data_IF_682599405813
#
_entry.id   IF_682599405813
#
_cell.length_a   1.000
_cell.length_b   1.000
_cell.length_c   1.000
_cell.angle_alpha   90.00
_cell.angle_beta   90.00
_cell.angle_gamma   90.00
#
_symmetry.space_group_name_H-M   'P 1'
#
loop_
_entity.id
_entity.type
_entity.pdbx_description
1 polymer ?
#
# COMPACT_ATOMS: atom_id res chain seq x y z
N UNK A 1 -0.20 -8.55 7.81
CA UNK A 1 0.04 -10.17 8.29
C UNK A 1 1.18 -10.96 8.87
N UNK A 2 0.92 -11.64 10.14
CA UNK A 2 1.94 -12.12 10.89
C UNK A 2 1.94 -14.08 11.15
N UNK A 3 2.49 -15.03 10.15
CA UNK A 3 2.71 -16.27 10.28
C UNK A 3 2.06 -16.71 11.25
N UNK A 4 2.71 -16.61 12.28
CA UNK A 4 2.10 -17.43 13.62
C UNK A 4 1.08 -17.25 13.96
N UNK A 5 0.29 -16.45 13.90
CA UNK A 5 -1.07 -15.92 13.89
C UNK A 5 -1.62 -17.03 12.92
N UNK A 6 -1.30 -17.45 12.19
CA UNK A 6 -2.09 -19.15 11.44
C UNK A 6 -1.80 -20.33 12.10
N UNK A 7 -0.48 -20.74 12.53
CA UNK A 7 -0.13 -21.67 13.39
C UNK A 7 -1.17 -21.32 14.85
N UNK A 8 -1.24 -20.48 15.49
CA UNK A 8 -1.85 -20.49 16.37
C UNK A 8 -3.76 -20.86 15.89
N UNK A 9 -4.23 -20.25 15.14
CA UNK A 9 -5.25 -20.45 14.43
C UNK A 9 -5.71 -21.54 14.25
N UNK A 10 -4.95 -22.34 13.64
CA UNK A 10 -4.89 -24.08 13.38
C UNK A 10 -4.94 -24.51 14.24
N UNK A 11 -4.05 -24.46 15.16
CA UNK A 11 -3.48 -24.93 16.70
C UNK A 11 -5.18 -25.19 17.01
N UNK A 12 -5.85 -24.13 17.61
CA UNK A 12 -6.99 -23.72 18.21
C UNK A 12 -8.19 -24.35 17.39
N UNK A 13 -8.00 -23.65 16.07
CA UNK A 13 -9.53 -25.20 15.22
C UNK A 13 -8.76 -26.68 15.46
N UNK A 14 -7.92 -27.18 15.68
CA UNK A 14 -7.52 -29.01 15.68
C UNK A 14 -7.90 -29.48 17.02
N UNK A 15 -8.03 -28.47 18.20
CA UNK A 15 -8.93 -28.88 19.33
C UNK A 15 -9.91 -28.12 19.77
N UNK A 16 -10.67 -27.09 18.75
CA UNK A 16 -11.91 -27.63 18.75
C UNK A 16 -13.09 -27.96 18.01
N UNK A 17 -12.10 -28.74 17.38
CA UNK A 17 -12.97 -29.91 16.54
C UNK A 17 -12.79 -30.93 16.73
N UNK A 18 -11.34 -31.27 17.27
CA UNK A 18 -11.07 -33.12 17.43
C UNK A 18 -10.68 -33.48 16.43
N UNK A 19 -10.09 -32.93 15.02
CA UNK A 19 -10.15 -33.00 13.97
C UNK A 19 -8.65 -34.45 14.16
N UNK A 20 -8.75 -35.34 13.23
CA UNK A 20 -7.62 -36.66 13.62
C UNK A 20 -7.04 -36.55 12.44
N UNK A 21 -7.67 -36.00 11.17
CA UNK A 21 -7.23 -35.48 9.86
C UNK A 21 -7.04 -34.02 9.62
N UNK A 22 -6.71 -33.35 8.51
CA UNK A 22 -6.88 -32.11 8.19
C UNK A 22 -6.38 -32.06 6.99
N UNK A 23 -6.15 -31.46 5.49
CA UNK A 23 -6.72 -31.33 4.33
C UNK A 23 -5.77 -29.91 4.56
N UNK A 24 -5.22 -29.30 4.46
CA UNK A 24 -4.34 -28.01 4.16
C UNK A 24 -4.45 -27.38 2.33
N UNK A 25 -5.38 -26.31 2.27
CA UNK A 25 -5.31 -26.11 1.33
C UNK A 25 -4.78 -24.43 0.22
N UNK A 26 -3.15 -24.29 0.32
CA UNK A 26 -2.84 -23.07 0.20
C UNK A 26 -3.14 -22.23 -1.09
N UNK A 27 -3.57 -21.31 -0.98
CA UNK A 27 -3.79 -20.09 -2.72
C UNK A 27 -2.86 -19.87 -2.68
N UNK A 28 -2.26 -20.18 -4.07
CA UNK A 28 -0.36 -19.62 -4.89
C UNK A 28 -0.53 -18.22 -4.47
N UNK A 29 0.52 -18.06 -3.91
CA UNK A 29 1.13 -16.72 -3.54
C UNK A 29 1.53 -16.50 -2.08
N UNK A 30 0.99 -15.84 -1.35
CA UNK A 30 1.59 -16.08 0.09
C UNK A 30 0.79 -16.86 0.80
N UNK A 31 -0.19 -17.88 0.06
CA UNK A 31 -1.07 -18.66 0.95
C UNK A 31 -0.33 -20.41 0.93
N UNK A 32 0.22 -20.16 0.05
CA UNK A 32 1.54 -21.45 -0.18
C UNK A 32 2.63 -21.34 1.53
N UNK A 33 3.15 -20.39 1.94
CA UNK A 33 3.90 -20.40 2.85
C UNK A 33 3.08 -20.56 4.08
N UNK A 34 1.95 -19.80 4.12
CA UNK A 34 1.21 -20.52 5.05
C UNK A 34 0.19 -20.82 5.59
N UNK A 35 0.14 -21.96 4.34
CA UNK A 35 0.13 -23.07 4.38
C UNK A 35 1.34 -24.30 4.84
N UNK A 36 1.91 -24.30 4.91
CA UNK A 36 3.47 -24.83 5.62
C UNK A 36 3.12 -24.42 6.80
N UNK A 37 2.91 -23.36 7.48
CA UNK A 37 3.01 -22.78 8.83
C UNK A 37 1.62 -23.62 9.38
N UNK A 38 0.87 -23.63 8.57
CA UNK A 38 -0.53 -24.38 9.77
C UNK A 38 -0.62 -25.71 9.53
N UNK A 39 0.08 -26.19 8.52
CA UNK A 39 0.27 -28.09 8.22
C UNK A 39 1.45 -28.28 9.63
N UNK A 40 2.27 -27.27 9.59
CA UNK A 40 3.80 -27.52 10.69
C UNK A 40 2.87 -27.92 12.30
N UNK A 41 2.06 -26.32 12.65
CA UNK A 41 1.43 -26.35 14.09
C UNK A 41 0.16 -27.66 14.17
N UNK A 42 -0.41 -28.00 13.11
CA UNK A 42 -1.26 -29.07 12.82
C UNK A 42 -0.79 -30.78 13.07
N UNK A 43 0.51 -30.98 12.63
CA UNK A 43 1.33 -31.82 12.81
C UNK A 43 1.83 -31.49 14.31
N UNK A 44 2.31 -30.74 14.81
CA UNK A 44 2.79 -30.65 16.29
C UNK A 44 2.07 -30.99 17.53
N UNK A 45 0.59 -30.22 16.30
CA UNK A 45 -0.68 -30.97 17.61
C UNK A 45 -0.72 -32.14 17.78
N UNK A 46 -0.58 -33.23 16.73
CA UNK A 46 -0.28 -34.72 16.68
C UNK A 46 -1.30 -34.86 15.28
N UNK A 47 -1.66 -34.34 15.14
CA UNK A 47 -3.06 -34.36 13.40
C UNK A 47 -2.16 -34.81 12.01
N UNK A 48 -3.12 -35.72 11.47
CA UNK A 48 -2.11 -36.08 10.58
C UNK A 48 -2.43 -35.11 9.09
N UNK A 49 -2.01 -34.70 8.28
CA UNK A 49 -1.75 -33.57 7.41
C UNK A 49 -1.39 -33.94 5.93
N UNK A 50 -2.34 -33.12 5.14
CA UNK A 50 -2.24 -33.49 3.68
C UNK A 50 -2.32 -32.03 3.40
N UNK A 51 -1.27 -31.72 2.62
CA UNK A 51 -0.99 -30.22 1.85
C UNK A 51 -0.90 -30.26 0.62
N UNK A 52 -1.84 -29.00 0.03
CA UNK A 52 -1.45 -29.03 -1.23
C UNK A 52 -1.44 -27.52 -1.73
N UNK A 53 -0.91 -27.05 -2.54
CA UNK A 53 -1.47 -25.11 -3.48
C UNK A 53 -1.73 -25.21 -4.92
N UNK A 54 -2.64 -24.17 -5.03
CA UNK A 54 -3.79 -24.00 -5.76
C UNK A 54 -3.88 -22.67 -6.41
N UNK A 55 -3.84 -22.81 -7.25
CA UNK A 55 -4.14 -21.60 -8.50
C UNK A 55 -4.75 -21.32 -9.06
N UNK A 56 -6.37 -20.61 -8.07
CA UNK A 56 -7.10 -20.26 -9.14
C UNK A 56 -7.13 -19.20 -10.52
N UNK A 57 -8.04 -19.33 -11.41
CA UNK A 57 -7.85 -18.66 -12.57
C UNK A 57 -8.99 -17.76 -13.15
N UNK A 58 -8.69 -17.06 -14.00
CA UNK A 58 -10.14 -16.57 -14.59
C UNK A 58 -10.01 -14.98 -14.55
N UNK A 59 -11.33 -14.44 -14.52
CA UNK A 59 -11.29 -12.95 -14.44
C UNK A 59 -11.11 -12.95 -12.51
N UNK A 60 -10.70 -11.72 -11.94
CA UNK A 60 -10.36 -11.33 -10.59
C UNK A 60 -11.54 -11.59 -9.60
N UNK A 61 -12.44 -11.15 -10.28
CA UNK A 61 -13.81 -11.10 -9.55
C UNK A 61 -14.92 -12.73 -9.81
N UNK A 62 -14.31 -13.88 -10.55
CA UNK A 62 -14.95 -14.92 -11.00
C UNK A 62 -13.79 -15.64 -11.27
N UNK A 63 -13.05 -16.12 -9.94
CA UNK A 63 -12.11 -17.01 -10.00
C UNK A 63 -12.30 -18.26 -10.08
N UNK A 64 -12.01 -19.30 -10.95
CA UNK A 64 -12.46 -20.73 -11.22
C UNK A 64 -11.02 -21.75 -10.59
N UNK A 65 -11.72 -22.86 -9.78
CA UNK A 65 -10.20 -23.98 -9.91
C UNK A 65 -10.85 -25.03 -10.35
N UNK A 66 -9.82 -25.45 -11.19
CA UNK A 66 -10.16 -26.94 -12.11
C UNK A 66 -9.12 -27.20 -11.40
N UNK A 67 -9.22 -28.61 -10.97
CA UNK A 67 -8.17 -29.77 -10.52
C UNK A 67 -8.20 -30.71 -11.28
N UNK A 68 -6.49 -31.45 -11.26
CA UNK A 68 -6.65 -32.53 -11.99
C UNK A 68 -7.50 -33.65 -11.59
N UNK A 69 -7.57 -34.67 -12.14
CA UNK A 69 -8.80 -35.98 -11.95
C UNK A 69 -8.19 -36.74 -11.05
N UNK A 70 -6.58 -36.79 -10.77
CA UNK A 70 -5.84 -37.80 -9.78
C UNK A 70 -6.08 -37.03 -8.45
N UNK A 71 -6.01 -35.33 -8.73
CA UNK A 71 -6.10 -34.40 -7.18
C UNK A 71 -7.12 -34.13 -6.88
N UNK A 72 -8.34 -34.27 -6.98
CA UNK A 72 -9.65 -34.75 -7.18
C UNK A 72 -10.30 -35.83 -6.57
N UNK A 73 -9.96 -36.90 -7.16
CA UNK A 73 -9.77 -38.24 -6.47
C UNK A 73 -9.02 -38.63 -4.98
N UNK A 74 -7.69 -37.95 -4.85
CA UNK A 74 -7.38 -37.61 -3.45
C UNK A 74 -8.12 -36.39 -2.75
N UNK A 75 -8.50 -35.82 -2.51
CA UNK A 75 -9.53 -34.80 -1.99
C UNK A 75 -10.89 -35.49 -1.78
N UNK A 76 -11.32 -36.46 -2.43
CA UNK A 76 -12.11 -37.17 -2.05
C UNK A 76 -12.14 -38.28 -1.27
N UNK A 77 -10.84 -39.18 -1.82
CA UNK A 77 -10.58 -39.70 -0.92
C UNK A 77 -10.59 -39.51 0.76
N UNK A 78 -9.94 -37.96 0.92
CA UNK A 78 -9.77 -37.37 2.54
C UNK A 78 -10.99 -37.02 2.75
N UNK A 79 -11.93 -37.08 1.53
CA UNK A 79 -13.81 -36.31 2.32
C UNK A 79 -14.27 -37.60 2.87
N UNK A 80 -14.05 -38.71 2.35
CA UNK A 80 -14.63 -39.88 2.96
C UNK A 80 -14.15 -40.18 4.36
N UNK A 81 -12.60 -40.17 4.24
CA UNK A 81 -12.23 -40.64 5.61
C UNK A 81 -12.66 -39.53 6.48
N UNK A 82 -13.38 -38.04 6.32
CA UNK A 82 -14.06 -37.45 7.52
C UNK A 82 -12.95 -36.70 7.64
N UNK A 83 -12.05 -36.02 7.00
CA UNK A 83 -11.35 -35.00 7.31
C UNK A 83 -11.47 -33.76 7.33
N UNK A 84 -11.14 -32.96 8.22
CA UNK A 84 -11.25 -31.26 7.99
C UNK A 84 -10.56 -30.47 6.82
N UNK A 85 -11.02 -29.70 5.79
CA UNK A 85 -10.39 -29.03 5.12
C UNK A 85 -10.63 -27.83 5.72
N UNK A 86 -8.79 -27.40 5.13
CA UNK A 86 -8.63 -25.74 5.64
C UNK A 86 -8.12 -24.76 4.37
N UNK A 87 -8.70 -24.14 3.88
CA UNK A 87 -7.99 -22.92 2.88
C UNK A 87 -7.43 -22.06 3.53
N UNK A 88 -6.14 -21.83 2.80
CA UNK A 88 -4.98 -20.24 3.91
C UNK A 88 -5.00 -19.91 2.59
N UNK A 89 -4.84 -18.29 2.82
CA UNK A 89 -4.85 -17.43 2.15
C UNK A 89 -4.72 -15.82 2.95
N UNK A 90 -3.93 -14.69 2.52
CA UNK A 90 -3.94 -13.55 3.45
C UNK A 90 -5.40 -13.01 3.19
N UNK A 91 -6.16 -13.17 2.68
CA UNK A 91 -7.59 -12.13 1.89
C UNK A 91 -8.77 -12.56 3.17
N UNK A 92 -9.91 -11.70 2.40
CA UNK A 92 -9.99 -11.86 1.11
C UNK A 92 -9.63 -10.96 0.81
N UNK A 93 -9.17 -10.76 -0.49
CA UNK A 93 -9.05 -9.40 -1.17
C UNK A 93 -10.59 -8.54 -2.14
N UNK A 94 -10.81 -7.65 -3.50
CA UNK A 94 -12.06 -7.05 -3.44
C UNK A 94 -13.12 -7.99 -3.70
N UNK A 95 -13.16 -9.11 -4.14
CA UNK A 95 -14.47 -10.47 -4.59
C UNK A 95 -14.53 -11.70 -3.33
N UNK A 96 -12.80 -11.69 -2.86
CA UNK A 96 -12.86 -13.40 -2.24
C UNK A 96 -13.27 -14.74 -3.17
N UNK A 97 -13.21 -14.24 -4.54
CA UNK A 97 -13.44 -15.55 -5.21
C UNK A 97 -12.23 -16.43 -5.43
N UNK A 98 -11.15 -15.98 -4.85
CA UNK A 98 -9.73 -17.10 -4.95
C UNK A 98 -10.37 -18.33 -3.81
N UNK A 99 -10.32 -17.70 -2.52
CA UNK A 99 -11.45 -18.37 -1.41
C UNK A 99 -12.04 -19.44 -2.01
N UNK A 100 -13.67 -19.04 -2.11
CA UNK A 100 -15.00 -19.31 -3.02
C UNK A 100 -14.37 -20.11 -3.73
N UNK A 101 -13.74 -19.97 -4.47
CA UNK A 101 -13.66 -21.18 -5.96
C UNK A 101 -12.67 -22.42 -5.15
N UNK A 102 -11.38 -22.24 -4.01
CA UNK A 102 -11.24 -23.34 -3.63
C UNK A 102 -12.26 -23.65 -2.88
N UNK A 103 -13.03 -23.25 -2.30
CA UNK A 103 -14.29 -24.13 -0.94
C UNK A 103 -14.96 -24.86 -2.18
N UNK A 104 -15.45 -24.19 -3.54
CA UNK A 104 -16.59 -24.64 -4.31
C UNK A 104 -15.82 -26.34 -4.89
N UNK A 105 -14.34 -26.02 -5.20
CA UNK A 105 -13.44 -27.19 -5.87
C UNK A 105 -13.72 -28.60 -4.03
N UNK A 106 -13.35 -28.15 -3.08
CA UNK A 106 -13.35 -29.15 -2.12
C UNK A 106 -14.61 -30.00 -1.88
N UNK A 107 -16.12 -28.50 -1.78
CA UNK A 107 -17.48 -29.17 -2.44
C UNK A 107 -17.78 -30.18 -3.43
N UNK A 108 -17.50 -29.83 -4.59
CA UNK A 108 -17.49 -30.74 -5.21
C UNK A 108 -16.36 -32.43 -4.91
N UNK A 109 -15.29 -32.04 -4.14
CA UNK A 109 -14.46 -33.14 -3.78
C UNK A 109 -15.28 -33.94 -2.41
N UNK A 110 -16.72 -34.01 -2.26
CA UNK A 110 -17.46 -34.29 -1.50
C UNK A 110 -17.41 -33.73 0.00
N UNK A 111 -16.92 -33.09 0.52
CA UNK A 111 -16.37 -32.18 1.69
C UNK A 111 -17.81 -31.32 1.98
N UNK A 112 -18.79 -31.95 3.21
CA UNK A 112 -19.69 -31.10 3.64
C UNK A 112 -19.30 -29.55 4.04
N UNK A 113 -20.13 -28.51 3.85
CA UNK A 113 -19.59 -27.49 4.26
C UNK A 113 -19.28 -27.37 5.84
N UNK A 114 -19.71 -28.19 6.96
CA UNK A 114 -19.69 -28.34 8.22
C UNK A 114 -18.39 -28.74 8.09
N UNK A 115 -17.40 -29.12 7.33
CA UNK A 115 -16.00 -29.64 7.07
C UNK A 115 -14.97 -28.49 6.49
N UNK A 116 -15.51 -27.49 5.69
CA UNK A 116 -14.31 -27.08 4.87
C UNK A 116 -14.46 -25.24 5.71
N UNK A 117 -13.57 -25.03 6.19
CA UNK A 117 -12.88 -23.95 7.02
C UNK A 117 -12.10 -22.98 5.93
N UNK A 118 -12.23 -21.41 5.97
CA UNK A 118 -11.76 -20.30 5.41
C UNK A 118 -10.49 -20.10 6.75
N UNK A 119 -9.90 -19.94 6.54
CA UNK A 119 -8.49 -19.25 7.07
C UNK A 119 -7.82 -17.88 6.41
N UNK A 120 -8.74 -16.52 6.61
CA UNK A 120 -7.97 -15.48 6.00
C UNK A 120 -7.02 -14.71 6.78
N UNK A 121 -6.60 -13.61 6.95
CA UNK A 121 -5.72 -13.02 7.95
C UNK A 121 -6.68 -12.33 8.89
N UNK A 122 -7.75 -11.92 8.47
CA UNK A 122 -9.12 -11.29 9.61
C UNK A 122 -10.25 -11.33 9.38
N UNK A 123 -11.32 -11.16 9.72
CA UNK A 123 -12.29 -11.46 9.35
C UNK A 123 -13.33 -10.56 8.74
N UNK A 124 -13.13 -10.62 7.74
CA UNK A 124 -13.99 -9.62 6.40
C UNK A 124 -15.56 -9.92 6.35
N UNK A 125 -15.86 -8.75 6.20
CA UNK A 125 -17.25 -8.98 5.66
C UNK A 125 -17.35 -9.36 4.39
N UNK A 126 -18.67 -9.37 3.44
CA UNK A 126 -18.50 -9.47 2.43
C UNK A 126 -17.56 -9.05 1.15
N UNK A 127 -17.35 -9.48 0.69
CA UNK A 127 -16.05 -8.22 -0.28
C UNK A 127 -16.72 -7.28 -0.72
N UNK A 128 -16.83 -5.80 -1.52
CA UNK A 128 -17.43 -4.84 -1.80
C UNK A 128 -17.62 -5.25 -3.40
N UNK A 129 -17.01 -6.58 -3.68
CA UNK A 129 -16.73 -6.23 -5.30
C UNK A 129 -17.71 -7.69 -5.57
N UNK A 130 -18.07 -8.48 -4.56
CA UNK A 130 -18.64 -9.77 -4.73
C UNK A 130 -20.13 -9.71 -5.07
N UNK A 131 -20.16 -10.59 -6.40
CA UNK A 131 -21.29 -10.77 -6.60
C UNK A 131 -22.37 -11.29 -5.64
N UNK A 132 -23.61 -11.33 -5.61
CA UNK A 132 -24.99 -11.64 -4.79
C UNK A 132 -24.90 -12.87 -3.72
N UNK A 133 -24.15 -13.86 -4.73
CA UNK A 133 -24.38 -15.51 -4.34
C UNK A 133 -22.52 -15.48 -3.59
N UNK A 134 -21.50 -15.02 -4.07
CA UNK A 134 -20.41 -14.84 -3.74
C UNK A 134 -20.56 -14.11 -2.24
N UNK A 135 -20.96 -13.13 -2.46
CA UNK A 135 -21.25 -12.32 -0.68
C UNK A 135 -22.06 -13.39 -0.14
N UNK A 136 -23.21 -13.97 0.13
CA UNK A 136 -23.89 -14.78 0.76
C UNK A 136 -22.91 -16.13 1.21
N UNK A 137 -22.17 -16.60 0.20
CA UNK A 137 -21.57 -18.06 0.65
C UNK A 137 -20.09 -17.46 1.35
N UNK A 138 -19.41 -16.15 1.39
CA UNK A 138 -18.48 -15.63 2.01
C UNK A 138 -19.01 -15.34 3.74
N UNK A 139 -20.40 -15.01 3.60
CA UNK A 139 -20.49 -14.49 5.21
C UNK A 139 -21.04 -15.62 5.93
N UNK A 140 -21.69 -16.80 5.50
CA UNK A 140 -21.91 -18.31 5.69
C UNK A 140 -21.03 -18.86 5.70
N UNK A 141 -19.93 -19.15 5.68
CA UNK A 141 -18.44 -19.85 5.45
C UNK A 141 -18.12 -19.76 6.84
N UNK A 142 -17.63 -20.84 7.35
CA UNK A 142 -16.70 -21.42 8.54
C UNK A 142 -15.33 -20.49 8.14
N UNK A 143 -15.54 -19.91 8.95
CA UNK A 143 -13.91 -19.10 9.38
C UNK A 143 -13.54 -19.18 10.72
N UNK A 144 -11.65 -19.18 10.15
CA UNK A 144 -10.66 -19.06 11.32
C UNK A 144 -10.00 -17.72 11.34
N UNK A 145 -10.19 -17.00 11.50
CA UNK A 145 -9.29 -16.16 10.66
C UNK A 145 -8.11 -15.96 11.91
N UNK A 146 -6.88 -15.84 11.12
CA UNK A 146 -5.41 -15.98 11.76
C UNK A 146 -4.97 -14.20 11.98
N UNK A 147 -5.93 -13.97 13.35
CA UNK A 147 -5.19 -12.63 14.39
C UNK A 147 -4.11 -12.34 14.68
N UNK A 148 -3.66 -11.43 14.35
CA UNK A 148 -2.39 -10.53 14.93
C UNK A 148 -2.83 -10.16 16.68
N UNK A 149 -2.39 -11.33 17.61
CA UNK A 149 -2.39 -10.47 19.10
C UNK A 149 -0.72 -10.24 19.65
N UNK A 150 -0.81 -8.83 19.66
CA UNK A 150 -0.14 -7.99 20.26
C UNK A 150 0.83 -8.26 21.69
N UNK A 151 -0.23 -9.28 22.71
CA UNK A 151 -0.12 -9.30 23.91
C UNK A 151 1.05 -10.51 24.06
N UNK A 152 0.74 -11.27 23.00
CA UNK A 152 1.85 -12.77 22.87
C UNK A 152 2.84 -12.11 21.85
N UNK A 153 2.80 -11.71 21.45
CA UNK A 153 4.00 -10.82 20.49
C UNK A 153 5.04 -10.08 20.82
N UNK A 154 4.55 -9.00 21.26
CA UNK A 154 5.64 -7.87 21.67
C UNK A 154 5.69 -8.38 23.19
N UNK A 155 6.64 -9.35 23.40
CA UNK A 155 6.91 -9.47 24.77
C UNK A 155 7.91 -8.44 25.41
N UNK A 156 7.54 -8.12 26.76
CA UNK A 156 8.13 -7.32 27.79
C UNK A 156 7.29 -6.13 27.39
N UNK A 157 6.34 -6.18 26.86
CA UNK A 157 5.58 -4.42 26.08
C UNK A 157 4.62 -4.87 27.06
N UNK A 158 4.15 -3.44 27.96
CA UNK A 158 3.32 -3.03 28.24
C UNK A 158 2.52 -2.13 28.05
N UNK A 159 1.34 -1.88 28.90
CA UNK A 159 0.13 -1.11 28.06
C UNK A 159 -0.08 -0.62 26.72
N UNK A 160 -0.04 -2.01 25.88
CA UNK A 160 0.08 -1.74 24.40
C UNK A 160 -1.24 -1.58 23.39
N UNK A 161 -1.05 -0.31 22.78
CA UNK A 161 -2.06 0.71 22.48
C UNK A 161 -2.04 0.12 21.11
N UNK A 162 -2.99 -0.10 20.29
CA UNK A 162 -2.95 -0.39 18.50
C UNK A 162 -2.98 0.69 17.82
N UNK A 163 -1.86 1.48 17.31
CA UNK A 163 -1.99 2.75 16.37
C UNK A 163 -2.21 2.61 14.71
N UNK A 164 -2.36 0.95 14.39
CA UNK A 164 -2.48 0.32 13.14
C UNK A 164 -3.61 1.27 12.72
N UNK A 165 -4.02 0.89 11.34
CA UNK A 165 -5.21 0.91 10.69
C UNK A 165 -5.83 2.43 10.51
N UNK A 166 -4.74 3.39 10.67
CA UNK A 166 -5.43 4.40 11.06
C UNK A 166 -5.82 5.18 12.28
N UNK A 167 -5.45 4.03 13.18
CA UNK A 167 -6.12 4.58 14.47
C UNK A 167 -4.94 5.40 15.34
N UNK A 168 -4.10 5.75 14.63
CA UNK A 168 -2.78 6.84 15.05
C UNK A 168 -3.69 7.95 14.61
N UNK A 169 -4.59 8.44 14.23
CA UNK A 169 -5.06 9.64 13.95
C UNK A 169 -6.36 9.89 15.55
N UNK A 170 -6.71 9.35 15.67
CA UNK A 170 -7.13 9.40 16.44
C UNK A 170 -6.44 10.12 18.08
N UNK A 171 -4.93 9.40 18.33
CA UNK A 171 -4.22 9.78 19.30
C UNK A 171 -3.33 11.26 18.83
N UNK A 172 -2.99 11.17 17.70
CA UNK A 172 -2.21 12.41 17.00
C UNK A 172 -2.80 13.63 16.16
N UNK A 173 -4.51 13.75 16.10
CA UNK A 173 -4.94 14.61 15.09
C UNK A 173 -6.35 15.02 15.74
N UNK A 174 -6.36 15.33 17.01
CA UNK A 174 -7.62 15.01 18.21
C UNK A 174 -7.85 16.54 17.83
N UNK A 175 -9.49 16.74 17.22
CA UNK A 175 -9.93 18.09 17.00
C UNK A 175 -9.82 18.44 15.84
N UNK A 176 -8.89 17.76 14.52
CA UNK A 176 -8.00 18.03 13.34
C UNK A 176 -8.76 17.39 12.12
N UNK A 177 -9.02 18.02 11.15
CA UNK A 177 -9.54 16.59 10.10
C UNK A 177 -8.50 15.73 9.72
N UNK A 178 -8.78 14.60 9.59
CA UNK A 178 -8.18 13.36 9.66
C UNK A 178 -7.91 13.43 7.97
N UNK A 179 -6.60 13.23 7.53
CA UNK A 179 -6.34 12.78 6.47
C UNK A 179 -7.17 10.85 6.11
N UNK A 180 -7.47 11.04 4.53
CA UNK A 180 -7.69 8.98 3.98
C UNK A 180 -6.56 8.23 4.36
N UNK A 181 -6.88 7.33 4.99
CA UNK A 181 -6.42 6.24 5.46
C UNK A 181 -7.10 5.12 4.14
N UNK A 182 -6.15 4.05 3.80
CA UNK A 182 -6.62 2.83 3.41
C UNK A 182 -6.29 1.75 4.51
N UNK A 183 -6.85 1.18 5.85
CA UNK A 183 -6.74 0.55 6.50
C UNK A 183 -6.08 -0.75 6.35
N UNK A 184 -6.21 -1.41 5.38
CA UNK A 184 -5.15 -3.15 4.98
C UNK A 184 -3.76 -2.33 4.41
N UNK A 185 -3.64 -1.09 3.94
CA UNK A 185 -2.00 -0.86 3.14
C UNK A 185 -1.00 -0.02 4.88
N UNK A 186 -2.02 0.16 5.76
CA UNK A 186 -1.07 0.53 6.98
C UNK A 186 -0.55 -0.78 7.41
N UNK A 187 0.96 -0.16 8.04
CA UNK A 187 1.61 -0.71 8.90
C UNK A 187 0.91 -1.45 9.90
N UNK A 188 1.22 -2.83 10.63
CA UNK A 188 1.18 -2.71 12.30
C UNK A 188 2.16 -1.36 12.94
N UNK A 189 1.26 -0.82 14.12
CA UNK A 189 2.11 0.39 15.06
C UNK A 189 1.32 -0.14 16.05
N UNK A 190 2.50 -0.02 17.04
CA UNK A 190 2.29 -0.22 18.37
C UNK A 190 2.54 0.98 19.15
N UNK A 191 1.91 1.74 20.22
CA UNK A 191 2.45 2.36 21.01
C UNK A 191 2.27 2.15 22.55
N UNK A 192 3.53 1.22 22.86
CA UNK A 192 3.86 0.49 24.04
C UNK A 192 4.71 1.54 25.11
N UNK A 193 4.69 0.96 26.46
CA UNK A 193 5.48 1.19 27.66
C UNK A 193 6.71 -0.25 27.83
N UNK A 194 7.83 0.46 27.27
CA UNK A 194 8.73 -0.41 28.31
C UNK A 194 8.54 -0.68 29.85
N UNK A 195 9.44 -1.62 30.22
CA UNK A 195 9.62 -1.98 31.89
C UNK A 195 10.14 -0.56 32.39
N UNK A 196 10.47 0.00 32.21
CA UNK A 196 11.35 1.64 32.91
C UNK A 196 10.35 2.39 32.71
N UNK A 197 8.98 2.32 32.35
CA UNK A 197 8.04 3.29 31.59
C UNK A 197 8.14 4.02 30.73
N UNK A 198 9.19 4.34 29.69
CA UNK A 198 9.06 5.09 28.92
C UNK A 198 8.36 4.45 27.88
N UNK A 199 8.06 5.55 26.44
CA UNK A 199 7.31 5.01 25.90
C UNK A 199 7.78 4.81 24.54
N UNK A 200 7.63 3.55 23.49
CA UNK A 200 7.85 3.32 22.38
C UNK A 200 7.04 3.24 21.57
N UNK A 201 7.73 3.25 20.07
CA UNK A 201 6.41 3.22 19.19
C UNK A 201 7.44 1.93 18.09
N UNK A 202 6.43 1.06 18.14
CA UNK A 202 6.39 -0.18 17.37
C UNK A 202 6.02 -0.51 16.13
N UNK A 203 6.94 -0.21 14.94
CA UNK A 203 6.30 -0.84 13.50
C UNK A 203 6.89 -1.68 12.71
N UNK A 204 5.96 -2.25 12.57
CA UNK A 204 5.67 -3.24 11.26
C UNK A 204 6.95 -3.53 10.33
N UNK A 205 7.88 -3.90 10.02
CA UNK A 205 8.95 -3.39 9.06
C UNK A 205 9.47 -5.20 8.22
N UNK A 206 8.49 -6.37 8.32
CA UNK A 206 8.87 -7.00 7.98
C UNK A 206 9.96 -8.54 8.49
N UNK A 207 9.45 -9.27 8.34
CA UNK A 207 10.39 -10.50 9.28
C UNK A 207 11.39 -10.76 8.77
N UNK A 208 12.56 -11.57 9.05
CA UNK A 208 13.99 -12.18 8.86
C UNK A 208 14.87 -11.08 8.53
N UNK A 209 15.03 -11.85 7.33
CA UNK A 209 16.08 -10.78 6.51
C UNK A 209 15.34 -9.30 5.54
N UNK A 210 14.02 -9.17 5.27
CA UNK A 210 13.38 -8.64 5.32
C UNK A 210 13.31 -7.07 6.12
N UNK A 211 13.31 -7.35 7.33
CA UNK A 211 13.68 -6.11 8.24
C UNK A 211 15.06 -5.32 8.48
N UNK A 212 16.23 -6.72 8.20
CA UNK A 212 17.98 -5.81 8.33
C UNK A 212 17.74 -4.20 7.42
N UNK A 213 17.40 -4.58 6.26
CA UNK A 213 17.89 -3.42 5.44
C UNK A 213 17.52 -1.90 6.24
N UNK A 214 15.54 -2.47 6.24
CA UNK A 214 14.97 -1.38 7.04
C UNK A 214 15.63 -0.66 8.50
N UNK A 215 15.91 -1.66 8.86
CA UNK A 215 16.63 -0.91 10.65
C UNK A 215 17.55 -0.35 9.89
N UNK A 216 18.63 -0.60 8.81
CA UNK A 216 19.78 0.54 8.01
C UNK A 216 19.47 1.16 7.52
N UNK A 217 18.67 1.44 6.80
CA UNK A 217 18.10 2.70 6.10
C UNK A 217 17.45 3.53 7.71
N UNK A 218 16.53 3.15 8.57
CA UNK A 218 15.87 4.22 9.99
C UNK A 218 17.24 4.55 10.45
N UNK A 219 18.47 3.43 10.84
CA UNK A 219 19.60 4.10 11.77
C UNK A 219 20.14 5.46 11.12
N UNK A 220 20.37 5.37 9.47
CA UNK A 220 20.98 6.26 8.58
C UNK A 220 20.31 7.82 8.75
N UNK A 221 18.99 7.09 9.08
CA UNK A 221 18.24 8.77 8.87
C UNK A 221 18.24 8.92 10.09
N UNK A 222 18.25 8.34 11.09
CA UNK A 222 18.25 9.17 12.71
C UNK A 222 19.27 9.86 12.80
N UNK A 223 20.46 8.97 12.48
CA UNK A 223 22.01 9.79 12.52
C UNK A 223 22.31 11.07 12.13
N UNK A 224 21.41 11.08 10.61
CA UNK A 224 21.20 12.32 10.55
C UNK A 224 19.76 13.33 10.62
N UNK A 225 19.44 12.90 11.93
CA UNK A 225 18.70 13.53 12.63
C UNK A 225 17.49 13.79 11.95
N UNK A 226 17.21 13.18 10.87
CA UNK A 226 15.59 13.19 9.91
C UNK A 226 14.68 12.47 10.63
N UNK A 227 14.59 11.38 11.33
CA UNK A 227 13.76 10.54 12.00
C UNK A 227 13.68 10.35 14.00
N UNK A 228 13.08 9.85 14.14
CA UNK A 228 13.80 9.24 15.70
C UNK A 228 14.72 8.37 15.66
N UNK A 229 15.28 7.94 17.23
CA UNK A 229 16.22 6.70 16.97
C UNK A 229 16.03 5.87 16.96
N UNK A 230 15.86 4.83 16.84
CA UNK A 230 15.76 3.42 16.64
C UNK A 230 16.52 2.62 18.12
N UNK A 231 15.35 1.58 18.39
CA UNK A 231 16.66 0.87 19.85
C UNK A 231 16.56 -0.55 19.12
N UNK A 232 15.81 -1.08 17.99
CA UNK A 232 16.52 -2.15 17.20
C UNK A 232 15.44 -2.74 16.42
N UNK A 233 15.41 -4.26 15.68
CA UNK A 233 14.71 -4.91 14.93
C UNK A 233 14.19 -5.96 15.83
N UNK A 234 12.82 -6.33 16.59
CA UNK A 234 12.35 -7.63 17.34
C UNK A 234 11.10 -7.84 16.48
N UNK A 235 11.19 -9.51 16.37
CA UNK A 235 10.34 -10.19 15.48
C UNK A 235 9.64 -9.45 14.97
N UNK A 236 10.33 -8.89 13.58
CA UNK A 236 9.84 -7.98 12.92
C UNK A 236 9.41 -6.48 12.92
N UNK A 237 9.46 -5.76 14.22
CA UNK A 237 9.29 -4.64 14.47
C UNK A 237 10.48 -3.81 14.75
N UNK A 238 10.49 -2.53 14.10
CA UNK A 238 11.85 -1.40 14.40
C UNK A 238 11.02 -1.02 15.59
N UNK A 239 11.86 -0.40 16.42
CA UNK A 239 11.29 -0.01 17.59
C UNK A 239 12.30 1.26 17.76
N UNK A 240 11.26 2.33 17.73
CA UNK A 240 11.33 3.74 17.95
C UNK A 240 11.44 4.55 19.26
N UNK A 241 12.45 5.21 19.85
CA UNK A 241 11.76 5.96 20.94
C UNK A 241 10.39 7.23 20.44
N UNK A 242 9.57 7.04 21.13
CA UNK A 242 8.19 7.62 20.92
C UNK A 242 8.52 9.44 20.98
N UNK A 243 8.86 10.29 20.01
CA UNK A 243 8.57 12.04 20.08
C UNK A 243 7.45 12.38 20.11
N UNK A 244 7.03 13.37 21.34
CA UNK A 244 5.87 13.90 21.20
C UNK A 244 5.63 14.78 20.41
N UNK A 245 5.00 15.35 19.35
CA UNK A 245 5.36 16.84 18.14
C UNK A 245 3.73 16.44 17.92
N UNK A 246 3.77 17.59 17.24
CA UNK A 246 2.35 17.79 16.46
C UNK A 246 2.68 17.67 15.11
N UNK A 247 2.02 17.24 14.28
CA UNK A 247 1.76 17.01 12.18
C UNK A 247 1.83 18.27 12.15
N UNK A 248 2.43 18.12 10.54
CA UNK A 248 2.51 19.88 10.29
C UNK A 248 0.54 19.61 9.35
N UNK A 249 0.90 20.63 8.87
CA UNK A 249 -0.34 21.21 7.33
C UNK A 249 0.25 21.62 6.91
N UNK A 250 -0.50 22.21 5.48
CA UNK A 250 -0.29 22.69 4.50
C UNK A 250 0.27 24.12 4.88
N UNK A 251 -0.45 24.53 5.48
CA UNK A 251 0.19 26.17 6.05
C UNK A 251 0.86 26.26 6.97
N UNK A 252 1.41 25.25 7.36
CA UNK A 252 2.91 25.43 8.36
C UNK A 252 4.27 25.19 7.08
N UNK A 253 3.92 25.37 5.98
CA UNK A 253 5.10 25.86 5.54
C UNK A 253 5.91 27.31 5.24
N UNK A 254 6.74 27.20 5.81
CA UNK A 254 8.02 28.19 5.51
C UNK A 254 9.01 27.96 5.01
N UNK A 255 9.96 28.81 5.25
CA UNK A 255 11.28 28.44 4.63
C UNK A 255 12.22 27.92 5.17
N UNK A 256 11.94 27.72 6.64
CA UNK A 256 13.12 26.57 7.21
C UNK A 256 12.49 24.90 7.20
N UNK A 257 10.75 24.52 6.70
CA UNK A 257 10.47 23.37 6.29
C UNK A 257 10.90 23.29 5.03
N UNK A 258 10.86 24.17 4.23
CA UNK A 258 11.80 23.99 2.94
C UNK A 258 12.59 23.48 2.77
N UNK A 259 13.54 24.32 3.53
CA UNK A 259 15.38 23.93 3.55
C UNK A 259 15.10 22.73 4.47
N UNK A 260 14.62 22.09 5.21
CA UNK A 260 14.65 21.15 5.66
C UNK A 260 14.60 19.73 4.83
N UNK A 261 13.27 19.51 4.03
CA UNK A 261 12.56 18.91 3.03
C UNK A 261 13.63 18.90 2.06
N UNK A 262 14.37 19.68 1.55
CA UNK A 262 15.45 20.10 0.44
C UNK A 262 16.72 19.21 1.41
N UNK A 263 17.11 19.22 2.35
CA UNK A 263 18.46 18.34 3.39
C UNK A 263 17.59 17.17 3.40
N UNK A 264 16.60 16.59 3.51
CA UNK A 264 16.20 15.29 3.58
C UNK A 264 16.30 14.58 2.42
N UNK A 265 15.80 15.11 1.54
CA UNK A 265 15.49 14.72 -0.06
C UNK A 265 16.82 14.34 -0.53
N UNK A 266 17.80 15.08 -0.30
CA UNK A 266 19.20 15.62 -0.46
C UNK A 266 20.12 14.12 -0.25
N UNK A 267 19.84 13.94 1.48
CA UNK A 267 20.22 13.35 2.05
C UNK A 267 19.83 11.45 1.74
N UNK A 268 18.52 11.09 1.29
CA UNK A 268 18.08 10.19 0.67
C UNK A 268 18.73 9.89 -0.59
N UNK A 269 18.83 11.00 -1.66
CA UNK A 269 19.04 10.56 -3.18
C UNK A 269 21.21 10.36 -2.85
N UNK A 270 21.61 10.60 -2.03
CA UNK A 270 23.04 10.08 -1.93
C UNK A 270 22.96 8.92 -0.92
N UNK A 271 21.95 8.57 -0.07
CA UNK A 271 22.80 7.92 1.04
C UNK A 271 21.75 6.32 0.29
N UNK A 272 20.77 6.33 0.04
CA UNK A 272 19.53 5.58 -0.74
C UNK A 272 19.54 5.01 -2.20
N UNK A 273 20.51 5.22 -2.47
CA UNK A 273 21.23 4.74 -4.27
C UNK A 273 20.39 3.24 -4.33
N UNK A 274 20.03 2.57 -5.64
CA UNK A 274 19.74 1.44 -5.91
C UNK A 274 20.73 0.97 -7.11
N UNK A 275 20.96 1.37 -7.60
CA UNK A 275 21.70 1.16 -8.95
C UNK A 275 21.05 0.77 -10.61
N UNK A 276 19.55 1.12 -9.83
CA UNK A 276 18.85 0.50 -10.86
C UNK A 276 17.89 1.25 -11.51
N UNK A 277 17.73 1.20 -13.27
CA UNK A 277 17.02 2.27 -14.06
C UNK A 277 15.56 2.51 -13.29
N UNK A 278 15.06 3.90 -13.73
CA UNK A 278 13.91 4.49 -13.65
C UNK A 278 13.03 3.57 -14.51
N UNK A 279 11.65 2.90 -13.66
CA UNK A 279 10.71 2.20 -14.13
C UNK A 279 9.41 2.85 -15.13
N UNK A 280 10.19 3.73 -16.13
CA UNK A 280 9.66 4.95 -16.91
C UNK A 280 8.23 4.49 -17.43
N UNK A 281 8.60 3.17 -18.52
CA UNK A 281 7.54 2.82 -19.04
C UNK A 281 6.31 1.97 -18.20
N UNK A 282 6.25 1.63 -16.94
CA UNK A 282 5.47 1.32 -15.63
C UNK A 282 4.56 2.79 -15.67
N UNK A 283 5.40 3.32 -15.37
CA UNK A 283 4.86 4.96 -14.79
C UNK A 283 3.61 5.21 -15.99
N UNK A 284 4.67 5.55 -17.12
CA UNK A 284 3.90 6.04 -18.23
C UNK A 284 2.28 5.14 -18.41
N UNK A 285 2.55 3.80 -18.72
CA UNK A 285 1.71 3.08 -18.51
C UNK A 285 0.21 3.36 -17.42
N UNK A 286 0.52 3.56 -15.83
CA UNK A 286 0.30 3.60 -14.74
C UNK A 286 -0.37 5.31 -15.14
N UNK A 287 0.10 6.02 -15.79
CA UNK A 287 -0.39 7.58 -15.74
C UNK A 287 -1.52 7.56 -16.96
N UNK A 288 -1.41 6.53 -18.37
CA UNK A 288 -2.45 6.68 -19.01
C UNK A 288 -3.97 5.88 -18.46
N UNK A 289 -3.48 4.72 -17.76
CA UNK A 289 -5.03 3.95 -17.10
C UNK A 289 -5.41 5.18 -15.88
N UNK A 290 -4.79 5.69 -15.41
CA UNK A 290 -5.21 6.71 -13.99
C UNK A 290 -5.90 7.54 -14.15
N UNK A 291 -5.52 8.24 -15.69
CA UNK A 291 -6.04 9.81 -15.91
C UNK A 291 -7.65 9.10 -16.98
N UNK A 292 -7.54 8.25 -17.95
CA UNK A 292 -8.25 7.51 -18.91
C UNK A 292 -9.43 7.38 -17.72
N UNK A 293 -9.27 6.30 -16.61
CA UNK A 293 -10.26 6.36 -16.18
C UNK A 293 -10.37 7.28 -14.73
N UNK A 294 -9.75 7.89 -14.08
CA UNK A 294 -9.91 9.39 -13.29
C UNK A 294 -10.59 10.30 -13.50
N UNK A 295 -10.16 11.12 -14.78
CA UNK A 295 -10.59 11.62 -15.71
C UNK A 295 -11.43 11.74 -16.48
N UNK A 296 -12.01 10.67 -17.22
CA UNK A 296 -12.55 10.44 -18.29
C UNK A 296 -12.50 11.23 -19.58
N UNK A 297 -11.23 11.66 -19.79
CA UNK A 297 -10.79 12.48 -20.54
C UNK A 297 -9.78 11.33 -21.57
N UNK A 298 -9.80 11.40 -22.80
CA UNK A 298 -8.97 10.49 -24.09
C UNK A 298 -7.59 11.01 -23.51
N UNK A 299 -6.68 10.29 -23.43
CA UNK A 299 -5.08 11.24 -23.06
C UNK A 299 -4.85 11.45 -24.23
N UNK A 300 -5.10 12.56 -24.52
CA UNK A 300 -4.59 12.84 -26.69
C UNK A 300 -3.52 14.31 -26.07
N UNK A 301 -2.98 14.87 -27.30
CA UNK A 301 -2.20 16.28 -27.34
C UNK A 301 -1.22 15.63 -26.20
N UNK A 302 -1.06 17.20 -25.41
CA UNK A 302 0.62 17.12 -24.38
C UNK A 302 0.87 15.97 -24.01
N UNK A 303 0.01 15.29 -23.64
CA UNK A 303 0.18 14.20 -22.40
C UNK A 303 0.74 13.05 -23.17
N UNK A 304 0.13 12.55 -24.24
CA UNK A 304 0.97 11.77 -25.20
C UNK A 304 2.57 11.72 -25.53
N UNK A 305 2.52 13.28 -26.03
CA UNK A 305 3.96 13.89 -26.10
C UNK A 305 4.82 13.50 -25.04
N UNK A 306 4.55 14.09 -23.82
CA UNK A 306 5.16 14.28 -22.25
C UNK A 306 5.60 12.70 -22.41
N UNK A 307 4.12 11.88 -22.87
CA UNK A 307 4.68 10.19 -22.15
C UNK A 307 5.64 9.66 -23.36
N UNK A 308 6.07 10.10 -24.34
CA UNK A 308 6.52 10.06 -25.89
C UNK A 308 8.17 10.18 -25.06
N UNK A 309 7.94 11.79 -25.20
CA UNK A 309 9.40 12.04 -24.36
C UNK A 309 10.08 11.51 -23.51
N UNK A 310 9.57 10.92 -22.34
CA UNK A 310 10.18 10.55 -21.12
C UNK A 310 11.33 9.39 -21.04
N UNK A 311 11.09 8.85 -22.10
CA UNK A 311 11.83 7.44 -22.09
C UNK A 311 13.65 7.31 -21.50
N UNK A 312 14.01 8.55 -22.24
CA UNK A 312 15.37 9.07 -21.46
C UNK A 312 15.54 9.29 -20.46
N UNK A 313 14.24 9.57 -19.02
CA UNK A 313 14.20 9.65 -18.12
C UNK A 313 14.87 8.21 -17.28
N UNK A 314 14.76 6.98 -17.98
CA UNK A 314 14.75 5.80 -17.33
C UNK A 314 16.52 5.70 -16.94
N UNK A 315 17.21 6.56 -17.53
CA UNK A 315 18.71 6.58 -17.59
C UNK A 315 18.96 7.14 -16.22
N UNK A 316 17.92 7.99 -15.31
CA UNK A 316 18.34 8.61 -14.18
C UNK A 316 18.58 8.04 -13.01
N UNK A 317 19.11 7.87 -12.39
CA UNK A 317 19.67 6.72 -11.12
C UNK A 317 18.10 6.53 -9.78
N UNK A 318 18.07 5.65 -9.96
CA UNK A 318 16.93 5.82 -8.85
C UNK A 318 17.72 5.48 -7.48
N UNK A 319 16.56 5.85 -6.80
CA UNK A 319 16.68 5.60 -4.97
C UNK A 319 15.70 5.22 -4.62
N UNK A 320 15.53 4.36 -2.83
CA UNK A 320 14.93 4.09 -2.15
C UNK A 320 14.28 5.16 -1.67
N UNK A 321 13.02 5.60 -2.37
CA UNK A 321 11.85 6.90 -2.44
C UNK A 321 11.26 6.73 -1.01
N UNK A 322 11.44 8.02 -0.42
CA UNK A 322 10.03 7.92 0.49
C UNK A 322 8.03 7.59 0.20
N UNK A 323 8.11 8.20 -0.73
CA UNK A 323 7.08 8.17 -1.31
C UNK A 323 5.61 8.70 -0.56
N UNK A 324 5.90 9.21 0.73
CA UNK A 324 5.10 9.27 1.30
C UNK A 324 5.26 11.21 1.93
N UNK A 325 5.02 11.99 1.37
CA UNK A 325 5.55 13.49 1.13
C UNK A 325 4.06 14.30 2.12
N UNK A 326 3.49 13.71 2.74
CA UNK A 326 1.98 14.12 3.14
C UNK A 326 2.45 15.58 4.40
N UNK A 327 1.72 16.68 4.33
CA UNK A 327 2.15 17.37 5.92
C UNK A 327 2.51 16.61 7.13
N UNK A 328 1.26 15.55 7.34
CA UNK A 328 0.79 15.23 8.25
C UNK A 328 2.06 14.31 9.15
N UNK A 329 2.98 13.70 7.59
CA UNK A 329 4.54 12.61 8.25
C UNK A 329 5.67 13.65 7.89
N UNK A 330 5.57 14.84 8.27
CA UNK A 330 6.18 15.99 8.80
C UNK A 330 5.97 16.44 10.45
N UNK A 331 6.49 15.78 11.24
CA UNK A 331 5.97 16.11 13.00
C UNK A 331 7.17 17.26 13.37
N UNK A 332 6.27 18.20 13.87
CA UNK A 332 6.92 19.54 14.50
C UNK A 332 7.06 18.86 16.05
N UNK A 333 8.64 18.63 16.31
CA UNK A 333 8.82 18.41 17.70
C UNK A 333 10.08 19.87 18.65
N UNK A 334 10.14 19.27 19.87
CA UNK A 334 11.03 20.04 20.68
C UNK A 334 12.33 20.55 19.72
N UNK A 335 12.95 18.90 18.82
CA UNK A 335 14.31 18.59 18.27
C UNK A 335 13.99 19.09 17.17
N UNK A 336 13.09 20.33 16.43
CA UNK A 336 12.91 20.55 15.08
C UNK A 336 12.46 19.73 14.46
N UNK A 337 12.02 19.73 13.05
CA UNK A 337 10.60 19.05 12.22
C UNK A 337 11.40 17.58 11.71
N UNK A 338 10.93 16.01 12.22
CA UNK A 338 10.94 14.71 11.94
C UNK A 338 9.67 13.98 11.00
N UNK A 339 10.48 13.36 10.59
CA UNK A 339 9.87 12.87 9.08
C UNK A 339 9.30 11.74 9.78
N UNK A 340 7.92 10.86 9.48
CA UNK A 340 7.17 9.87 9.93
C UNK A 340 6.86 8.85 8.71
N UNK A 341 6.75 8.24 8.59
CA UNK A 341 6.42 6.81 7.54
C UNK A 341 7.31 6.85 6.31
N UNK A 342 8.78 6.81 7.38
CA UNK A 342 9.76 7.09 6.02
C UNK A 342 10.66 5.94 5.54
N UNK A 343 10.43 4.76 5.91
CA UNK A 343 11.45 3.79 5.95
C UNK A 343 10.99 2.61 4.65
N UNK A 344 10.20 2.10 3.96
CA UNK A 344 10.15 1.12 3.21
C UNK A 344 9.27 0.56 2.02
N UNK A 345 8.65 2.38 1.66
CA UNK A 345 7.60 2.41 0.74
C UNK A 345 8.49 1.62 -0.47
N UNK A 346 9.57 2.50 -0.74
CA UNK A 346 10.52 1.57 -1.63
C UNK A 346 10.53 0.56 -2.35
N UNK A 347 10.11 -0.53 -0.89
CA UNK A 347 10.54 -1.77 -0.84
C UNK A 347 9.44 -2.50 -1.26
N UNK A 348 8.12 -1.83 -1.17
CA UNK A 348 6.62 -2.30 -1.72
C UNK A 348 6.38 -2.88 -3.50
N UNK A 349 5.09 -3.63 -3.38
CA UNK A 349 5.27 -3.82 -4.86
C UNK A 349 4.15 -3.03 -5.10
N UNK A 350 4.03 -1.98 -4.18
CA UNK A 350 3.48 -1.09 -4.84
C UNK A 350 3.80 0.07 -5.42
N UNK A 351 3.10 0.79 -6.50
CA UNK A 351 4.30 1.89 -7.06
C UNK A 351 4.59 2.86 -6.09
N UNK A 352 5.34 3.88 -6.27
CA UNK A 352 6.26 4.22 -6.92
C UNK A 352 7.42 3.06 -7.21
N UNK A 353 8.30 2.00 -6.20
CA UNK A 353 8.71 1.37 -5.45
C UNK A 353 10.31 2.45 -5.71
N UNK A 354 11.49 1.46 -5.90
CA UNK A 354 12.47 2.58 -6.00
C UNK A 354 12.59 3.20 -7.10
N UNK A 355 12.79 4.50 -7.02
CA UNK A 355 12.43 5.60 -8.36
C UNK A 355 13.17 6.91 -8.11
N UNK A 356 13.63 7.84 -8.88
CA UNK A 356 14.32 9.36 -9.21
C UNK A 356 13.49 9.80 -7.96
N UNK A 357 14.44 10.55 -7.48
CA UNK A 357 13.88 11.61 -6.29
C UNK A 357 13.02 12.75 -6.78
N UNK A 358 13.38 12.70 -8.01
CA UNK A 358 12.16 13.51 -8.95
C UNK A 358 10.48 13.45 -7.97
N UNK A 359 10.38 12.14 -7.51
CA UNK A 359 9.10 11.31 -7.13
C UNK A 359 8.70 12.35 -5.86
N UNK A 360 9.47 11.95 -4.88
CA UNK A 360 9.47 12.69 -3.86
C UNK A 360 9.29 14.07 -3.91
N UNK A 361 9.99 15.18 -4.42
CA UNK A 361 10.00 16.86 -4.18
C UNK A 361 8.39 16.94 -5.32
N UNK A 362 8.32 16.62 -6.07
CA UNK A 362 7.05 16.81 -6.96
C UNK A 362 5.85 16.13 -6.06
N UNK A 363 5.78 15.03 -5.16
CA UNK A 363 4.95 14.77 -4.05
C UNK A 363 4.83 15.91 -3.20
N UNK A 364 5.99 16.52 -2.83
CA UNK A 364 5.92 17.29 -1.61
C UNK A 364 5.29 18.91 -2.11
N UNK A 365 5.19 18.87 -3.43
CA UNK A 365 4.82 20.35 -4.04
C UNK A 365 3.36 19.97 -3.89
N UNK A 366 3.62 19.02 -4.48
CA UNK A 366 1.56 18.28 -4.83
C UNK A 366 0.91 18.38 -3.27
N UNK A 367 1.25 17.75 -2.54
CA UNK A 367 0.96 17.33 -1.35
C UNK A 367 0.77 18.74 -0.34
N UNK A 368 1.55 19.83 -0.55
CA UNK A 368 1.58 21.13 0.19
C UNK A 368 1.01 21.87 -0.27
N UNK A 369 0.26 21.70 -1.94
CA UNK A 369 -0.55 22.74 -2.77
C UNK A 369 0.39 23.47 -3.38
N UNK A 370 1.64 23.30 -3.68
CA UNK A 370 2.52 24.53 -4.65
C UNK A 370 2.27 25.03 -5.44
N UNK A 371 2.53 26.34 -6.12
CA UNK A 371 2.04 26.56 -7.48
C UNK A 371 3.86 25.74 -8.52
N UNK A 372 3.37 25.94 -9.49
CA UNK A 372 4.37 25.52 -10.44
C UNK A 372 5.59 26.22 -10.62
N UNK A 373 5.59 27.28 -10.12
CA UNK A 373 7.14 28.51 -9.97
C UNK A 373 7.52 27.64 -8.32
N UNK A 374 7.08 27.51 -7.56
CA UNK A 374 7.09 27.23 -6.33
C UNK A 374 7.89 25.63 -6.53
N UNK A 375 7.07 25.11 -7.36
CA UNK A 375 7.81 23.55 -7.39
C UNK A 375 9.31 23.52 -8.26
N UNK A 376 9.42 24.63 -9.26
CA UNK A 376 10.37 24.83 -10.01
C UNK A 376 11.74 25.01 -9.11
N UNK A 377 11.12 25.64 -8.53
CA UNK A 377 12.61 26.73 -7.08
C UNK A 377 12.88 25.62 -6.09
N UNK A 378 11.75 25.18 -5.57
CA UNK A 378 12.19 23.66 -4.71
C UNK A 378 13.02 22.55 -5.51
N UNK A 379 13.00 22.07 -7.02
CA UNK A 379 13.61 21.30 -7.92
C UNK A 379 14.79 22.13 -8.09
N UNK A 380 15.13 23.31 -8.71
CA UNK A 380 16.37 23.88 -8.62
C UNK A 380 17.61 23.64 -7.11
N UNK A 381 16.93 23.83 -5.99
CA UNK A 381 17.02 24.29 -4.99
C UNK A 381 17.72 22.41 -4.32
N UNK A 382 16.64 21.80 -4.74
CA UNK A 382 17.31 20.12 -4.80
C UNK A 382 18.24 20.24 -5.67
N UNK A 383 17.92 19.82 -7.20
CA UNK A 383 19.07 19.98 -8.05
C UNK A 383 20.57 20.45 -7.34
N UNK A 384 20.95 21.62 -7.27
CA UNK A 384 22.28 22.08 -6.44
C UNK A 384 22.82 21.08 -5.36
N UNK A 385 21.78 20.52 -4.40
CA UNK A 385 21.97 19.91 -3.02
C UNK A 385 22.63 18.66 -3.40
N UNK A 386 21.88 18.05 -4.62
CA UNK A 386 22.38 16.89 -4.90
C UNK A 386 23.58 16.85 -6.06
N UNK A 387 23.93 18.02 -6.70
CA UNK A 387 25.06 18.11 -8.15
C UNK A 387 24.49 17.06 -8.69
N UNK A 388 22.92 17.72 -9.35
CA UNK A 388 22.04 16.96 -10.41
C UNK A 388 21.69 18.40 -11.09
N UNK A 389 22.15 18.86 -12.25
CA UNK A 389 21.26 20.07 -12.78
C UNK A 389 20.29 19.47 -14.16
N UNK A 390 20.34 18.23 -14.29
CA UNK A 390 19.41 17.81 -15.05
C UNK A 390 17.76 17.19 -14.09
N UNK A 391 18.00 17.36 -12.87
CA UNK A 391 16.58 16.97 -12.41
C UNK A 391 15.48 18.12 -11.81
N UNK A 392 15.49 19.13 -12.04
CA UNK A 392 14.30 20.25 -12.74
C UNK A 392 13.64 19.97 -13.84
N UNK A 393 14.44 19.67 -14.84
CA UNK A 393 13.79 19.14 -16.01
C UNK A 393 12.97 17.56 -16.22
N UNK A 394 13.33 16.91 -15.17
CA UNK A 394 12.49 15.87 -14.82
C UNK A 394 11.27 16.02 -14.24
N UNK A 395 10.85 16.29 -13.28
CA UNK A 395 10.21 17.25 -11.94
C UNK A 395 8.55 16.99 -12.77
N UNK A 396 8.70 17.62 -13.62
CA UNK A 396 7.35 17.78 -14.75
C UNK A 396 6.73 16.49 -14.79
N UNK A 397 7.62 15.13 -15.59
CA UNK A 397 7.08 14.37 -15.40
C UNK A 397 6.50 13.50 -14.10
N UNK A 398 7.60 13.86 -13.27
CA UNK A 398 6.98 12.92 -11.46
C UNK A 398 5.91 14.09 -11.43
N UNK A 399 5.63 15.30 -11.67
CA UNK A 399 5.05 16.34 -11.05
C UNK A 399 3.09 15.38 -11.81
N UNK A 400 3.28 14.80 -12.64
CA UNK A 400 2.23 14.44 -13.61
C UNK A 400 1.65 12.94 -13.13
N UNK A 401 3.12 12.44 -12.92
CA UNK A 401 3.11 10.59 -12.56
C UNK A 401 2.24 10.70 -11.12
N UNK A 402 2.79 11.20 -9.90
CA UNK A 402 2.38 11.49 -8.69
C UNK A 402 1.10 11.41 -8.35
N UNK A 403 0.86 12.76 -8.99
CA UNK A 403 -0.97 12.86 -8.73
C UNK A 403 -2.02 12.00 -9.77
N UNK A 404 -1.00 11.43 -10.81
CA UNK A 404 -2.30 10.40 -11.31
C UNK A 404 -2.17 9.23 -10.85
N UNK A 405 -0.87 8.90 -10.10
CA UNK A 405 -0.75 7.87 -9.20
C UNK A 405 -2.13 7.80 -8.52
N UNK A 406 -2.29 9.16 -7.39
CA UNK A 406 -3.01 9.15 -6.25
C UNK A 406 -4.13 9.35 -6.95
N UNK A 407 -4.85 9.88 -8.03
CA UNK A 407 -6.07 9.61 -8.56
C UNK A 407 -6.63 8.23 -8.58
N UNK A 408 -5.82 7.54 -9.19
CA UNK A 408 -5.95 6.12 -9.45
C UNK A 408 -6.13 5.39 -8.08
N UNK A 409 -5.07 5.99 -7.10
CA UNK A 409 -5.62 5.19 -5.72
C UNK A 409 -6.50 5.40 -4.97
N UNK A 410 -6.77 7.15 -4.97
CA UNK A 410 -7.65 6.91 -4.59
C UNK A 410 -9.40 6.44 -4.75
N UNK A 411 -9.56 5.92 -5.65
CA UNK A 411 -10.64 5.36 -6.67
C UNK A 411 -10.49 3.67 -5.94
N UNK A 412 -9.28 3.19 -5.84
CA UNK A 412 -9.56 2.14 -5.87
C UNK A 412 -9.82 1.72 -4.19
N UNK A 413 -9.07 2.56 -3.77
CA UNK A 413 -9.44 3.09 -1.92
C UNK A 413 -10.82 3.07 -1.96
N UNK A 414 -11.69 3.75 -2.48
CA UNK A 414 -13.21 4.10 -2.74
C UNK A 414 -13.65 2.79 -2.53
N UNK A 415 -13.13 2.16 -3.65
CA UNK A 415 -14.31 1.12 -4.23
C UNK A 415 -13.98 -0.43 -2.78
N UNK A 416 -12.57 -0.15 -2.52
CA UNK A 416 -12.11 -1.24 -1.05
C UNK A 416 -13.00 -0.93 0.03
N UNK A 417 -13.21 0.17 0.11
CA UNK A 417 -13.73 1.07 1.77
C UNK A 417 -15.25 0.57 1.66
N UNK A 418 -16.11 0.88 0.27
CA UNK A 418 -17.12 0.92 0.17
C UNK A 418 -17.96 2.77 0.35
N UNK A 419 -19.24 2.70 -0.11
CA UNK A 419 -19.18 4.41 -0.29
C UNK A 419 -19.53 5.13 1.13
N UNK A 420 -20.08 4.69 1.96
CA UNK A 420 -20.35 5.23 2.80
C UNK A 420 -19.34 5.31 4.26
N UNK A 421 -18.28 4.50 3.93
CA UNK A 421 -16.57 4.44 4.63
C UNK A 421 -16.43 6.26 4.74
N UNK A 422 -15.78 6.83 5.91
CA UNK A 422 -15.54 7.83 6.33
C UNK A 422 -14.44 8.16 5.48
N UNK A 423 -13.52 7.25 5.10
CA UNK A 423 -12.33 7.78 4.66
C UNK A 423 -12.29 7.32 3.33
N UNK A 424 -13.77 6.38 2.61
CA UNK A 424 -14.29 6.83 1.29
C UNK A 424 -14.37 7.99 0.89
N UNK A 425 -14.94 9.15 2.02
CA UNK A 425 -15.25 10.47 1.48
C UNK A 425 -14.26 11.04 1.09
N UNK A 426 -13.03 11.03 2.28
CA UNK A 426 -11.48 11.68 2.51
C UNK A 426 -10.94 11.32 1.16
N UNK A 427 -11.02 9.85 0.82
CA UNK A 427 -10.68 10.03 -0.80
C UNK A 427 -11.12 10.35 -1.62
N UNK A 428 -12.45 10.27 -2.08
CA UNK A 428 -13.31 11.06 -2.96
C UNK A 428 -12.51 12.89 -2.57
N UNK A 429 -12.32 13.23 -1.91
CA UNK A 429 -12.24 14.80 -1.63
C UNK A 429 -10.48 14.82 -2.23
N UNK A 430 -9.66 13.89 -1.72
CA UNK A 430 -8.22 13.37 -2.13
C UNK A 430 -8.40 13.73 -3.72
N UNK A 431 -9.05 12.31 -4.26
CA UNK A 431 -9.28 12.42 -5.78
C UNK A 431 -9.85 13.26 -6.65
N UNK A 432 -10.36 14.19 -6.22
CA UNK A 432 -11.23 15.32 -6.42
C UNK A 432 -10.14 16.39 -6.46
N UNK A 433 -8.94 16.28 -5.76
CA UNK A 433 -7.95 17.60 -5.64
C UNK A 433 -7.04 17.30 -7.01
N UNK A 434 -6.31 16.04 -6.50
CA UNK A 434 -5.50 15.50 -7.64
C UNK A 434 -5.86 15.60 -9.17
N UNK A 435 -7.01 15.40 -9.69
CA UNK A 435 -8.27 15.99 -10.50
C UNK A 435 -7.80 17.43 -11.21
N UNK A 436 -8.37 17.81 -10.24
CA UNK A 436 -8.25 19.52 -10.80
C UNK A 436 -7.12 19.76 -10.53
N UNK A 437 -5.74 19.53 -9.58
CA UNK A 437 -4.41 20.09 -9.89
C UNK A 437 -4.00 19.44 -11.78
N UNK A 438 -4.69 17.89 -11.95
CA UNK A 438 -3.66 17.33 -12.92
C UNK A 438 -4.63 18.70 -14.31
N UNK A 439 -6.20 18.66 -14.18
CA UNK A 439 -6.86 19.61 -15.14
C UNK A 439 -6.05 21.20 -15.56
N UNK A 440 -5.40 21.78 -14.54
CA UNK A 440 -4.48 22.92 -14.31
C UNK A 440 -3.62 22.52 -14.75
N UNK A 441 -2.50 21.82 -15.20
CA UNK A 441 -1.41 21.53 -15.68
C UNK A 441 -1.43 21.54 -17.07
N UNK A 442 -2.44 20.34 -17.53
CA UNK A 442 -2.97 20.31 -18.65
C UNK A 442 -3.70 21.56 -19.27
N UNK A 443 -4.21 22.34 -19.12
CA UNK A 443 -4.73 23.55 -19.53
C UNK A 443 -3.59 24.65 -19.42
N UNK A 444 -2.41 24.90 -18.67
CA UNK A 444 -1.34 25.60 -18.79
C UNK A 444 -0.51 24.93 -20.20
N UNK A 445 -0.66 23.47 -20.32
CA UNK A 445 0.41 22.92 -21.36
C UNK A 445 -0.66 22.94 -22.63
N UNK A 446 -2.01 23.74 -22.87
CA UNK A 446 -2.52 23.98 -24.31
C UNK A 446 -1.88 25.18 -24.67
N UNK A 447 -1.46 25.23 -26.07
CA UNK A 447 -1.39 27.12 -26.37
C UNK A 447 -2.98 27.95 -26.69
N UNK A 448 -2.91 29.04 -26.14
CA UNK A 448 -4.00 29.68 -25.87
C UNK A 448 -4.74 29.71 -27.74
N UNK A 449 -5.41 29.61 -27.82
CA UNK A 449 -6.22 29.77 -29.30
C UNK A 449 -5.44 31.06 -29.94
N UNK A 450 -5.25 31.54 -30.82
CA UNK A 450 -4.34 32.43 -31.51
C UNK A 450 -5.61 33.20 -31.73
N UNK A 451 -5.88 34.31 -31.75
CA UNK A 451 -7.03 35.36 -32.27
C UNK A 451 -6.93 34.71 -33.96
N UNK A 452 -8.25 34.20 -34.31
CA UNK A 452 -8.87 33.68 -35.54
C UNK A 452 -8.58 35.02 -36.35
N UNK A 453 -7.90 35.52 -37.40
CA UNK A 453 -7.76 36.87 -37.82
C UNK A 453 -9.16 36.33 -38.94
N UNK A 454 -10.25 36.82 -38.52
CA UNK A 454 -11.27 37.26 -39.43
C UNK A 454 -11.03 38.53 -40.57
N UNK A 455 -10.17 37.84 -41.54
CA UNK A 455 -10.14 38.29 -42.73
C UNK A 455 -11.24 39.12 -43.21
N UNK A 456 -11.42 40.12 -43.79
CA UNK A 456 -12.70 41.41 -44.09
C UNK A 456 -12.86 40.34 -45.35
N UNK A 457 -14.00 40.15 -46.22
CA UNK A 457 -14.88 40.07 -46.73
C UNK A 457 -15.72 41.21 -47.31
N UNK A 458 -14.80 42.00 -47.63
CA UNK A 458 -15.81 43.45 -48.73
C UNK A 458 -16.72 42.55 -49.73
N UNK A 459 -17.99 42.50 -49.41
CA UNK A 459 -18.71 42.20 -51.13
C UNK A 459 -18.58 43.57 -51.93
N UNK A 460 -18.87 43.84 -53.34
CA UNK A 460 -19.10 44.90 -53.78
C UNK A 460 -20.39 44.08 -54.35
N UNK A 461 -21.42 45.38 -54.83
CA UNK A 461 -22.81 45.19 -55.74
C UNK A 461 -22.66 44.38 -56.49
N UNK A 462 -24.34 43.81 -57.22
CA UNK A 462 -24.46 43.31 -58.13
C UNK A 462 -23.79 44.33 -59.53
N UNK A 463 -24.06 43.96 -60.93
CA UNK A 463 -24.40 43.67 -62.20
C UNK A 463 -24.16 42.62 -62.87
#
# INVERSE_FOLDING_TARGET
LYPEGYGEAAAGLATERAAASVLVVGIRSIGTSLSAVVGGALTEAGVAVESWCVRPRGHPFSRALALAPGLHAAWAASARAGALAVVVDEGPGLSGSSFLSARQALQRAGFPDSRIVLMPSWDAPAPPMAEEAAAHAWTHALKRPARFDPARRLLGARDIQDLSAGRWRSHLLVGRTWPAVQRQHVRLIFLVRQEDGSPRLWRFAGLGSYGAPRLARARALAEAGFIPAQHGLRDGFLEYSFVAGRPLRRKDLDLRLAQRVIAYLAFRARSFQTGRPARIAELSNMIRINLREGLGLPVHGAVERMLAEAAPLSDAPTVAVDSRMMPHEWIAARSGVLKADAIDHADDHFFPRDQDIAWDIAGFAAEFGLSESRETELAAALASAVGDDSLPHRVPFYAVAYRAFHLGYAQMAISALGAEDPDAVRFRRRGARMAQELRARFASALPAKSPSLISGHSFPLRS
#
